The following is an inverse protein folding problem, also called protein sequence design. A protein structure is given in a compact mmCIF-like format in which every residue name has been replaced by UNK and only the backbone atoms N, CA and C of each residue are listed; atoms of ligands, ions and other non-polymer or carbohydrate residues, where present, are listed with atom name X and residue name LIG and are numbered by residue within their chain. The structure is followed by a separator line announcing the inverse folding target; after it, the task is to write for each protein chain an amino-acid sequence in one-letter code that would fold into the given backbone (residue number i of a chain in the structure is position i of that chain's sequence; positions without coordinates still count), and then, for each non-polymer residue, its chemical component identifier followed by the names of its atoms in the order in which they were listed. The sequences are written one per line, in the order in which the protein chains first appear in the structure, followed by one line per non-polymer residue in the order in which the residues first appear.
data_IF_947583204453
#
_entry.id   IF_947583204453
#
_cell.length_a   1.000
_cell.length_b   1.000
_cell.length_c   1.000
_cell.angle_alpha   90.00
_cell.angle_beta   90.00
_cell.angle_gamma   90.00
#
_symmetry.space_group_name_H-M   'P 1'
#
loop_
_entity.id
_entity.type
_entity.pdbx_description
1 polymer ?
#
# COMPACT_ATOMS: atom_id res chain seq x y z
N UNK A 1 26.00 2.86 9.62
CA UNK A 1 25.83 1.78 10.71
C UNK A 1 23.83 1.82 9.97
N UNK A 2 24.05 0.34 9.56
CA UNK A 2 22.48 0.06 8.88
C UNK A 2 21.20 -0.49 9.85
N UNK A 3 20.19 0.11 9.47
CA UNK A 3 19.29 0.03 10.33
C UNK A 3 17.67 -0.20 9.81
N UNK A 4 16.90 -1.13 9.79
CA UNK A 4 15.72 -1.08 9.65
C UNK A 4 14.87 0.39 9.48
N UNK A 5 13.82 0.46 8.29
CA UNK A 5 13.18 1.64 8.11
C UNK A 5 12.25 1.54 9.11
N UNK A 6 11.91 0.89 9.77
CA UNK A 6 10.81 0.78 10.61
C UNK A 6 10.91 0.87 11.69
N UNK A 7 12.21 0.58 12.16
CA UNK A 7 13.33 0.69 13.69
C UNK A 7 13.45 2.41 13.92
N UNK A 8 14.41 2.65 12.48
CA UNK A 8 14.65 4.34 12.83
C UNK A 8 13.66 5.61 12.55
N UNK A 9 12.28 5.06 11.48
CA UNK A 9 11.62 5.63 11.19
C UNK A 9 9.76 5.19 12.05
N UNK A 10 9.70 5.96 13.11
CA UNK A 10 8.38 4.90 13.57
C UNK A 10 7.06 5.50 13.64
N UNK A 11 7.28 7.30 13.27
CA UNK A 11 5.89 7.88 13.54
C UNK A 11 6.03 8.68 12.07
N UNK A 12 5.12 9.44 11.43
CA UNK A 12 5.14 10.38 10.23
C UNK A 12 5.68 11.54 11.61
N UNK A 13 5.47 12.03 12.10
CA UNK A 13 6.03 13.25 12.56
C UNK A 13 7.61 13.12 12.87
N UNK A 14 8.40 12.22 12.97
CA UNK A 14 9.44 11.82 12.76
C UNK A 14 10.25 11.64 11.38
N UNK A 15 9.52 11.15 10.45
CA UNK A 15 9.70 11.17 9.11
C UNK A 15 9.35 13.11 8.61
N UNK A 16 8.26 13.39 8.66
CA UNK A 16 8.59 15.12 8.36
C UNK A 16 10.00 15.75 9.31
N UNK A 17 10.29 15.40 10.11
CA UNK A 17 11.59 16.05 10.72
C UNK A 17 12.20 15.94 10.08
N UNK A 18 12.82 14.82 9.96
CA UNK A 18 13.95 13.73 9.62
C UNK A 18 14.50 14.21 8.09
N UNK A 19 13.53 14.08 7.08
CA UNK A 19 13.41 14.38 5.72
C UNK A 19 12.62 15.79 5.20
N UNK A 20 12.92 16.56 5.61
CA UNK A 20 11.68 17.64 5.88
C UNK A 20 11.02 17.68 4.94
N UNK A 21 9.77 17.25 5.07
CA UNK A 21 8.53 16.77 4.43
C UNK A 21 7.67 17.20 4.83
N UNK A 22 6.36 17.77 4.34
CA UNK A 22 5.51 18.74 4.67
C UNK A 22 4.10 17.86 4.08
N UNK A 23 3.12 17.97 4.95
CA UNK A 23 1.73 17.62 4.80
C UNK A 23 1.73 18.52 3.73
N UNK A 24 0.94 18.50 2.49
CA UNK A 24 0.50 19.31 1.49
C UNK A 24 -1.56 18.81 1.94
N UNK A 25 -2.43 20.10 2.35
CA UNK A 25 -3.77 19.97 2.16
C UNK A 25 -4.08 20.28 0.51
N UNK A 26 -2.72 20.91 -0.41
CA UNK A 26 -3.33 21.77 -1.46
C UNK A 26 -4.17 20.06 -2.26
N UNK A 27 -5.00 20.23 -2.49
CA UNK A 27 -5.83 19.18 -3.10
C UNK A 27 -5.48 19.03 -4.89
N UNK A 28 -4.99 20.27 -5.46
CA UNK A 28 -3.95 20.77 -6.19
C UNK A 28 -2.63 19.96 -6.89
N UNK A 29 -2.25 19.54 -5.57
CA UNK A 29 -0.57 19.28 -5.87
C UNK A 29 -0.48 17.75 -6.74
N UNK A 30 -1.35 17.01 -6.67
CA UNK A 30 -1.42 15.99 -8.23
C UNK A 30 -2.67 16.65 -9.16
N UNK A 31 -2.44 17.64 -9.68
CA UNK A 31 -3.93 17.94 -10.64
C UNK A 31 -4.34 16.49 -11.86
N UNK A 32 -3.58 15.31 -11.87
CA UNK A 32 -3.14 14.24 -12.90
C UNK A 32 -4.45 13.22 -12.44
N UNK A 33 -4.79 13.45 -10.87
CA UNK A 33 -5.87 12.24 -10.64
C UNK A 33 -7.60 12.80 -10.44
N UNK A 34 -7.18 14.53 -10.98
CA UNK A 34 -8.60 15.19 -10.67
C UNK A 34 -9.18 15.20 -12.21
N UNK A 35 -8.26 15.61 -13.12
CA UNK A 35 -8.73 16.53 -14.25
C UNK A 35 -8.79 15.53 -15.40
N UNK A 36 -9.81 15.33 -16.82
CA UNK A 36 -9.73 14.60 -17.69
C UNK A 36 -9.59 12.70 -17.73
N UNK A 37 -9.95 12.91 -16.37
CA UNK A 37 -9.72 10.91 -15.83
C UNK A 37 -10.96 10.22 -16.75
N UNK A 38 -10.56 9.59 -17.83
CA UNK A 38 -11.85 8.44 -17.98
C UNK A 38 -12.98 7.72 -17.64
N UNK A 39 -13.89 7.85 -18.18
CA UNK A 39 -15.02 7.12 -17.70
C UNK A 39 -15.08 5.45 -17.68
N UNK A 40 -15.23 5.10 -16.78
CA UNK A 40 -15.02 3.32 -16.49
C UNK A 40 -16.08 3.13 -17.34
N UNK A 41 -15.17 1.81 -18.40
CA UNK A 41 -16.17 1.02 -19.19
C UNK A 41 -17.51 0.18 -18.89
N UNK A 42 -18.13 -0.55 -19.41
CA UNK A 42 -19.01 -0.90 -18.61
C UNK A 42 -18.49 -2.41 -17.93
N UNK A 43 -17.24 -2.79 -18.93
CA UNK A 43 -16.72 -4.26 -18.64
C UNK A 43 -15.62 -3.52 -16.97
N UNK A 44 -15.41 -2.79 -16.95
CA UNK A 44 -14.47 -2.53 -16.31
C UNK A 44 -15.28 -2.28 -14.62
N UNK A 45 -16.36 -1.41 -14.75
CA UNK A 45 -17.50 -1.26 -13.43
C UNK A 45 -17.95 -2.99 -12.94
N UNK A 46 -18.33 -3.62 -14.16
CA UNK A 46 -18.80 -4.95 -13.96
C UNK A 46 -18.01 -5.97 -13.02
N UNK A 47 -16.12 -6.05 -13.63
CA UNK A 47 -15.30 -6.52 -12.70
C UNK A 47 -14.89 -5.42 -11.72
N UNK A 48 -15.00 -4.57 -11.70
CA UNK A 48 -15.44 -4.20 -10.04
C UNK A 48 -16.61 -4.40 -9.20
N UNK A 49 -17.64 -4.40 -9.70
CA UNK A 49 -18.81 -5.43 -8.74
C UNK A 49 -18.54 -6.49 -8.47
N UNK A 50 -18.15 -7.51 -9.11
CA UNK A 50 -17.41 -9.10 -9.07
C UNK A 50 -16.87 -9.16 -7.98
N UNK A 51 -15.36 -8.35 -7.88
CA UNK A 51 -14.13 -7.92 -7.17
C UNK A 51 -14.90 -7.95 -5.70
N UNK A 52 -15.55 -6.39 -5.75
CA UNK A 52 -16.08 -6.35 -4.30
C UNK A 52 -17.28 -7.30 -3.80
N UNK A 53 -17.81 -8.16 -4.52
CA UNK A 53 -18.77 -9.16 -4.33
C UNK A 53 -18.32 -10.59 -3.90
N UNK A 54 -16.93 -10.49 -4.16
CA UNK A 54 -16.25 -11.54 -3.66
C UNK A 54 -15.29 -10.93 -2.28
N UNK A 55 -14.61 -10.21 -2.22
CA UNK A 55 -14.25 -9.38 -1.10
C UNK A 55 -15.49 -9.48 0.05
N UNK A 56 -16.38 -9.32 -0.37
CA UNK A 56 -17.43 -9.01 1.06
C UNK A 56 -17.40 -10.30 1.15
N UNK A 57 -17.96 -11.12 0.24
CA UNK A 57 -18.48 -12.65 0.69
C UNK A 57 -17.22 -13.16 1.78
N UNK A 58 -15.35 -13.27 1.03
CA UNK A 58 -14.90 -13.66 2.01
C UNK A 58 -14.53 -12.54 3.46
N UNK A 59 -15.24 -11.75 3.39
CA UNK A 59 -14.78 -10.88 4.78
C UNK A 59 -15.78 -11.48 5.57
N UNK A 60 -17.45 -11.73 5.24
CA UNK A 60 -18.55 -11.99 6.02
C UNK A 60 -17.76 -12.98 7.11
N UNK A 61 -17.16 -14.34 6.43
CA UNK A 61 -16.47 -15.31 7.42
C UNK A 61 -15.30 -15.03 8.26
N UNK A 62 -14.58 -14.06 8.30
CA UNK A 62 -14.34 -13.71 8.91
C UNK A 62 -12.80 -12.65 9.25
N UNK A 63 -11.23 -12.65 10.05
CA UNK A 63 -10.49 -11.86 9.34
C UNK A 63 -9.45 -12.52 8.34
N UNK A 64 -9.61 -11.37 7.02
CA UNK A 64 -8.71 -11.91 5.99
C UNK A 64 -7.31 -11.45 6.31
N UNK A 65 -6.34 -12.56 6.52
CA UNK A 65 -5.28 -12.31 6.47
C UNK A 65 -4.60 -11.33 5.36
N UNK A 66 -3.87 -10.74 5.62
CA UNK A 66 -2.36 -9.73 4.43
C UNK A 66 -2.58 -10.22 3.46
N UNK A 67 -2.05 -11.28 3.11
CA UNK A 67 -1.91 -12.50 1.95
C UNK A 67 -3.27 -12.46 1.10
N UNK A 68 -4.05 -12.59 1.62
CA UNK A 68 -5.55 -12.84 1.33
C UNK A 68 -6.15 -11.46 0.58
N UNK A 69 -6.13 -10.38 1.31
CA UNK A 69 -6.45 -9.19 0.63
C UNK A 69 -5.70 -8.98 -0.37
N UNK A 70 -3.93 -8.84 -0.27
CA UNK A 70 -3.64 -8.94 -1.68
C UNK A 70 -3.76 -10.12 -2.85
N UNK A 71 -4.35 -10.56 -2.63
CA UNK A 71 -4.24 -11.94 -3.99
C UNK A 71 -6.09 -11.61 -4.11
N UNK A 72 -6.86 -11.09 -3.06
CA UNK A 72 -8.42 -11.22 -3.76
C UNK A 72 -8.96 -9.48 -4.14
N UNK A 73 -7.84 -8.59 -3.60
CA UNK A 73 -8.29 -7.45 -3.85
C UNK A 73 -7.41 -6.49 -4.29
N UNK A 74 -6.26 -6.45 -3.84
CA UNK A 74 -5.21 -5.53 -3.93
C UNK A 74 -4.54 -5.80 -5.77
N UNK A 75 -4.39 -7.30 -6.29
CA UNK A 75 -3.66 -7.47 -7.05
C UNK A 75 -4.47 -7.73 -8.51
N UNK A 76 -6.12 -7.95 -8.34
CA UNK A 76 -7.17 -8.09 -9.26
C UNK A 76 -7.37 -6.45 -9.30
N UNK A 77 -7.69 -5.84 -8.67
CA UNK A 77 -7.41 -4.31 -9.09
C UNK A 77 -6.28 -4.28 -9.69
N UNK A 78 -4.85 -4.05 -9.01
CA UNK A 78 -4.01 -3.64 -10.45
C UNK A 78 -3.71 -3.96 -11.78
N UNK A 79 -4.29 -5.59 -12.29
CA UNK A 79 -4.81 -6.06 -12.90
C UNK A 79 -5.89 -4.66 -13.69
N UNK A 80 -7.17 -4.91 -13.14
CA UNK A 80 -8.30 -3.73 -14.11
C UNK A 80 -7.70 -2.57 -14.56
N UNK A 81 -6.82 -1.80 -13.33
CA UNK A 81 -6.28 -0.58 -13.89
C UNK A 81 -5.16 -0.88 -14.91
N UNK A 82 -4.54 -1.85 -15.71
CA UNK A 82 -3.41 -2.21 -16.65
C UNK A 82 -2.01 -2.16 -16.24
N UNK A 83 -2.04 -1.81 -14.80
CA UNK A 83 -0.25 -1.84 -14.08
C UNK A 83 0.48 -3.15 -14.27
N UNK A 84 -0.22 -4.45 -14.32
CA UNK A 84 0.33 -5.28 -15.47
C UNK A 84 1.09 -4.73 -16.76
N UNK A 85 0.55 -4.07 -17.60
CA UNK A 85 0.43 -4.05 -18.92
C UNK A 85 1.80 -3.29 -19.32
N UNK A 86 2.25 -3.56 -20.35
CA UNK A 86 3.50 -2.99 -21.31
C UNK A 86 2.79 -1.26 -21.28
N UNK A 87 4.25 -0.49 -20.87
CA UNK A 87 5.61 -0.30 -20.67
C UNK A 87 5.64 -0.43 -19.65
N UNK A 88 4.48 -0.89 -18.09
CA UNK A 88 4.53 -0.97 -16.77
C UNK A 88 5.58 -2.69 -16.51
N UNK A 89 6.28 -2.49 -15.70
CA UNK A 89 6.86 -3.54 -15.08
C UNK A 89 6.43 -3.48 -13.67
N UNK A 90 5.63 -4.74 -12.87
CA UNK A 90 5.66 -4.71 -11.22
C UNK A 90 6.83 -6.13 -10.68
N UNK A 91 6.86 -4.95 -9.68
CA UNK A 91 8.17 -6.15 -9.05
C UNK A 91 7.75 -6.17 -7.43
N UNK A 92 7.49 -7.32 -7.09
CA UNK A 92 7.18 -7.94 -5.50
C UNK A 92 8.23 -7.60 -5.03
N UNK A 93 8.01 -7.50 -3.51
CA UNK A 93 9.15 -8.08 -2.16
C UNK A 93 10.76 -7.38 -2.71
N UNK A 94 10.57 -5.43 -3.32
CA UNK A 94 11.61 -5.23 -3.52
C UNK A 94 12.37 -4.86 -2.45
N UNK A 95 13.82 -4.86 -2.13
CA UNK A 95 14.70 -4.16 -1.31
C UNK A 95 14.92 -2.69 -1.73
N UNK A 96 14.54 -1.89 -0.82
CA UNK A 96 14.76 -0.66 -0.57
C UNK A 96 16.07 -0.23 0.38
N UNK A 97 16.97 0.87 0.26
CA UNK A 97 18.20 1.37 0.79
C UNK A 97 17.96 3.00 0.76
N UNK A 98 18.39 3.37 1.51
CA UNK A 98 18.09 5.14 1.77
C UNK A 98 19.19 5.41 2.69
N UNK A 99 19.85 6.35 1.73
CA UNK A 99 21.16 6.68 2.54
C UNK A 99 20.70 8.42 2.82
N UNK A 100 21.22 8.39 4.58
CA UNK A 100 20.62 9.41 5.03
C UNK A 100 21.77 9.90 5.94
N UNK A 101 21.90 11.54 6.26
CA UNK A 101 22.71 11.67 7.08
C UNK A 101 24.34 11.86 6.27
N UNK A 102 24.18 12.54 4.58
CA UNK A 102 25.65 12.77 3.96
C UNK A 102 26.04 11.50 3.94
N UNK A 103 25.65 10.16 4.03
CA UNK A 103 26.25 8.81 3.95
C UNK A 103 26.44 8.11 5.16
N UNK A 104 26.05 8.46 6.56
CA UNK A 104 26.64 8.14 7.53
C UNK A 104 25.79 6.79 7.88
N UNK A 105 24.48 6.58 7.55
CA UNK A 105 23.53 5.84 7.86
C UNK A 105 22.67 5.97 6.61
N UNK A 106 22.54 4.23 6.57
CA UNK A 106 21.75 3.72 5.61
C UNK A 106 20.45 2.96 6.46
N UNK A 107 19.64 3.38 5.56
CA UNK A 107 17.86 2.70 6.42
C UNK A 107 17.57 1.76 5.24
N UNK A 108 16.97 0.85 5.43
CA UNK A 108 17.07 -0.63 4.43
C UNK A 108 15.58 -1.00 4.78
N UNK A 109 14.57 -1.37 3.68
CA UNK A 109 13.37 -2.18 3.75
C UNK A 109 13.01 -2.53 2.89
N UNK A 110 11.62 -3.34 2.74
CA UNK A 110 11.13 -4.22 1.70
C UNK A 110 9.38 -3.47 1.48
N UNK A 111 9.46 -3.50 0.37
CA UNK A 111 7.90 -3.19 -0.38
C UNK A 111 7.51 -3.98 -1.32
N UNK A 112 6.04 -4.31 -0.66
CA UNK A 112 5.38 -5.72 -1.50
C UNK A 112 5.06 -5.53 -2.49
N UNK A 113 4.80 -4.66 -2.96
CA UNK A 113 4.32 -4.22 -4.85
C UNK A 113 5.15 -2.99 -5.09
N UNK A 114 5.96 -3.17 -5.88
CA UNK A 114 5.90 -2.28 -6.82
C UNK A 114 6.16 -2.09 -8.35
N UNK A 115 5.56 -0.53 -8.75
CA UNK A 115 5.28 -0.60 -9.85
C UNK A 115 5.98 0.78 -10.73
N UNK A 116 6.94 0.64 -11.37
CA UNK A 116 7.27 1.20 -12.18
C UNK A 116 7.33 2.20 -13.64
N UNK A 117 7.37 3.54 -14.04
CA UNK A 117 7.74 3.82 -15.13
C UNK A 117 8.75 5.38 -15.20
N UNK A 118 9.59 5.51 -16.05
CA UNK A 118 10.44 6.61 -16.06
C UNK A 118 9.56 8.03 -15.23
N UNK A 119 10.29 7.77 -14.04
CA UNK A 119 9.98 8.97 -12.95
C UNK A 119 9.30 9.10 -11.94
N UNK A 120 8.20 8.60 -11.95
CA UNK A 120 6.90 8.41 -11.11
C UNK A 120 5.63 7.09 -11.06
N UNK A 121 6.10 5.87 -10.05
CA UNK A 121 4.46 5.87 -9.28
C UNK A 121 5.09 4.97 -8.48
N UNK A 122 4.69 5.01 -7.01
CA UNK A 122 4.80 3.84 -5.88
C UNK A 122 3.42 3.02 -5.56
N UNK A 123 2.96 2.41 -4.78
CA UNK A 123 1.76 1.39 -4.21
C UNK A 123 2.31 0.76 -3.69
N UNK A 124 2.39 1.13 -2.32
CA UNK A 124 2.30 0.35 -0.31
C UNK A 124 0.82 0.23 -0.37
N UNK A 125 0.59 -1.06 0.24
CA UNK A 125 -0.64 -1.57 0.84
C UNK A 125 0.47 -2.11 1.95
N UNK A 126 0.21 -2.14 2.80
CA UNK A 126 0.35 -2.70 4.13
C UNK A 126 -1.24 -2.71 4.79
N UNK A 127 -1.38 -4.12 5.21
CA UNK A 127 -2.64 -4.52 5.65
C UNK A 127 -2.42 -5.22 7.22
N UNK A 128 -1.98 -4.07 8.39
CA UNK A 128 -1.72 -4.42 9.57
C UNK A 128 -3.42 -4.61 10.28
N UNK A 129 -3.87 -5.46 10.83
CA UNK A 129 -4.68 -5.33 11.92
C UNK A 129 -4.21 -4.82 13.55
N UNK A 130 -4.29 -3.95 13.83
CA UNK A 130 -4.01 -4.51 15.93
C UNK A 130 -4.88 -5.26 16.42
N UNK A 131 -4.25 -5.84 16.86
CA UNK A 131 -4.76 -7.86 17.41
C UNK A 131 -5.52 -6.73 18.45
N UNK A 132 -7.39 -7.05 18.28
CA UNK A 132 -8.13 -6.99 19.68
C UNK A 132 -7.91 -8.53 20.10
N UNK A 133 -7.33 -8.00 21.32
CA UNK A 133 -7.41 -8.72 22.46
C UNK A 133 -8.40 -8.49 23.00
N UNK A 134 -9.63 -9.59 22.64
CA UNK A 134 -11.00 -9.88 23.88
C UNK A 134 -10.47 -10.74 25.24
N UNK A 135 -9.53 -9.97 26.21
CA UNK A 135 -9.92 -10.29 27.26
C UNK A 135 -11.09 -10.95 28.06
N UNK A 136 -11.86 -12.20 27.20
CA UNK A 136 -13.12 -12.67 28.22
C UNK A 136 -12.09 -12.84 29.32
N UNK A 137 -12.75 -12.45 30.83
CA UNK A 137 -12.45 -13.34 31.89
C UNK A 137 -12.98 -14.41 31.97
N UNK A 138 -12.57 -15.41 31.94
CA UNK A 138 -12.97 -16.83 31.56
C UNK A 138 -13.36 -17.58 33.15
N UNK A 139 -14.20 -17.09 34.07
CA UNK A 139 -14.40 -17.89 35.00
C UNK A 139 -14.38 -19.46 35.08
N UNK A 140 -13.54 -20.03 35.65
CA UNK A 140 -14.04 -21.54 35.93
C UNK A 140 -14.89 -21.84 36.80
N UNK A 141 -15.15 -22.30 36.18
CA UNK A 141 -16.39 -23.77 37.83
C UNK A 141 -15.26 -24.38 38.67
#
# INVERSE_FOLDING_TARGET
MSSAITEAITTIALAETRFNLSLTEDGSFFPEWQSDLLALSSHEKKSLDELRQRYLYQRSAGQLLEGTVTLLLVSPLLAIAGFYDPPLRVRVEESVSLTVDDGEEILSGRIDVLVWLNQFWVVIVESKKLPYRFGLPYRKP
#
